data_IF_529951475206
#
_entry.id   IF_529951475206
#
_cell.length_a   1.000
_cell.length_b   1.000
_cell.length_c   1.000
_cell.angle_alpha   90.00
_cell.angle_beta   90.00
_cell.angle_gamma   90.00
#
_symmetry.space_group_name_H-M   'P 1'
#
loop_
_entity.id
_entity.type
_entity.pdbx_description
1 polymer ?
#
# COMPACT_ATOMS: atom_id res chain seq x y z
N UNK A 1 -1.80 3.79 -1.27
CA UNK A 1 0.15 3.93 -1.84
C UNK A 1 0.60 3.01 -2.28
N UNK A 2 1.61 3.88 -2.75
CA UNK A 2 2.42 3.23 -3.27
C UNK A 2 3.77 3.83 -3.87
N UNK A 3 5.06 2.99 -3.99
CA UNK A 3 6.20 3.21 -4.45
C UNK A 3 6.41 2.61 -5.86
N UNK A 4 5.26 1.92 -6.65
CA UNK A 4 5.62 1.64 -7.90
C UNK A 4 4.65 2.47 -8.57
N UNK A 5 4.90 3.28 -9.54
CA UNK A 5 4.39 4.07 -10.19
C UNK A 5 3.49 3.41 -11.01
N UNK A 6 3.85 2.45 -12.18
CA UNK A 6 2.89 1.53 -12.73
C UNK A 6 2.04 1.04 -12.67
N UNK A 7 2.18 0.02 -11.32
CA UNK A 7 1.56 -0.59 -10.73
C UNK A 7 0.09 0.42 -10.35
N UNK A 8 0.19 1.34 -9.78
CA UNK A 8 -0.38 2.39 -9.39
C UNK A 8 -1.32 3.37 -10.33
N UNK A 9 -0.42 3.25 -11.59
CA UNK A 9 -1.50 3.98 -12.83
C UNK A 9 -2.45 3.00 -13.41
N UNK A 10 -2.21 1.41 -13.68
CA UNK A 10 -3.03 0.85 -13.57
C UNK A 10 -4.48 0.34 -12.75
N UNK A 11 -4.24 0.43 -11.51
CA UNK A 11 -4.91 1.08 -10.71
C UNK A 11 -6.09 2.06 -10.70
N UNK A 12 -5.12 3.12 -10.67
CA UNK A 12 -6.12 4.35 -10.88
C UNK A 12 -6.78 4.47 -12.44
N UNK A 13 -6.03 4.29 -13.54
CA UNK A 13 -6.95 4.02 -14.82
C UNK A 13 -7.74 2.70 -15.00
N UNK A 14 -8.12 1.94 -14.00
CA UNK A 14 -8.81 0.61 -14.00
C UNK A 14 -8.49 -0.03 -15.36
N UNK A 15 -7.25 -0.42 -15.38
CA UNK A 15 -6.49 -0.92 -16.28
C UNK A 15 -6.14 -1.56 -16.41
N UNK A 16 -6.26 -3.21 -16.81
CA UNK A 16 -5.29 -4.49 -16.48
C UNK A 16 -3.70 -3.94 -17.18
N UNK A 17 -2.79 -4.86 -16.84
CA UNK A 17 -1.89 -4.47 -17.01
C UNK A 17 -1.43 -5.76 -18.48
N UNK A 18 -0.86 -5.42 -19.81
CA UNK A 18 -0.34 -6.15 -20.99
C UNK A 18 0.23 -7.49 -20.58
N UNK A 19 0.93 -7.87 -20.02
CA UNK A 19 1.43 -8.79 -19.12
C UNK A 19 0.29 -9.70 -18.53
N UNK A 20 -0.20 -10.69 -19.31
CA UNK A 20 -1.17 -11.96 -18.74
C UNK A 20 -0.62 -12.33 -17.41
N UNK A 21 0.61 -12.40 -17.28
CA UNK A 21 1.18 -13.60 -15.69
C UNK A 21 0.27 -12.28 -14.53
N UNK A 22 0.20 -10.83 -14.70
CA UNK A 22 -0.02 -9.69 -13.79
C UNK A 22 -1.65 -9.78 -13.58
N UNK A 23 -2.05 -9.78 -14.45
CA UNK A 23 -3.60 -9.85 -14.46
C UNK A 23 -4.46 -10.20 -13.36
N UNK A 24 -3.76 -11.61 -12.84
CA UNK A 24 -4.10 -11.96 -11.73
C UNK A 24 -4.24 -11.23 -10.80
N UNK A 25 -3.30 -10.52 -10.30
CA UNK A 25 -2.91 -10.21 -9.12
C UNK A 25 -3.89 -8.85 -9.16
N UNK A 26 -3.40 -8.15 -10.41
CA UNK A 26 -4.30 -7.23 -10.88
C UNK A 26 -5.69 -6.87 -10.66
N UNK A 27 -6.38 -8.10 -10.73
CA UNK A 27 -7.70 -8.10 -10.74
C UNK A 27 -8.20 -8.37 -9.44
N UNK A 28 -7.38 -9.03 -8.33
CA UNK A 28 -7.56 -9.80 -6.90
C UNK A 28 -7.44 -8.17 -6.09
N UNK A 29 -6.44 -7.24 -6.39
CA UNK A 29 -5.71 -6.21 -6.31
C UNK A 29 -7.26 -5.01 -6.22
N UNK A 30 -7.48 -5.06 -6.86
CA UNK A 30 -8.94 -3.97 -7.34
C UNK A 30 -9.90 -4.81 -7.11
N UNK A 31 -10.25 -6.03 -6.85
CA UNK A 31 -11.77 -6.37 -6.28
C UNK A 31 -11.60 -6.09 -4.66
N UNK A 32 -10.22 -6.28 -4.11
CA UNK A 32 -10.49 -5.69 -2.80
C UNK A 32 -10.41 -4.57 -2.32
N UNK A 33 -9.79 -3.53 -2.92
CA UNK A 33 -9.77 -2.32 -2.94
C UNK A 33 -11.50 -1.77 -3.73
N UNK A 34 -11.61 -2.05 -4.07
CA UNK A 34 -13.52 -1.81 -4.27
C UNK A 34 -14.25 -2.06 -3.37
N UNK A 35 -13.97 -3.97 -2.89
CA UNK A 35 -14.25 -4.01 -1.54
C UNK A 35 -14.36 -2.98 0.14
N UNK A 36 -13.15 -2.57 -0.03
CA UNK A 36 -12.63 -1.41 0.65
C UNK A 36 -13.02 0.02 0.65
N UNK A 37 -13.99 0.27 -0.45
CA UNK A 37 -13.96 1.77 -1.12
C UNK A 37 -12.89 2.25 -1.11
N UNK A 38 -11.81 1.77 -1.64
CA UNK A 38 -10.29 2.61 -1.96
C UNK A 38 -10.87 3.97 -2.99
N UNK A 39 -10.86 5.16 -2.75
CA UNK A 39 -11.16 6.45 -3.56
C UNK A 39 -10.36 6.72 -4.39
N UNK A 40 -9.01 7.05 -3.65
CA UNK A 40 -7.05 7.62 -4.51
C UNK A 40 -6.28 6.60 -4.15
N UNK A 41 -5.03 6.59 -5.12
CA UNK A 41 -4.38 6.26 -4.89
C UNK A 41 -3.37 7.01 -5.03
N UNK A 42 -2.19 7.30 -4.05
CA UNK A 42 -1.44 8.16 -4.08
C UNK A 42 0.27 7.98 -3.84
N UNK A 43 0.46 8.08 -5.14
CA UNK A 43 2.56 7.80 -4.96
C UNK A 43 3.12 8.13 -3.84
N UNK A 44 4.00 6.86 -3.41
CA UNK A 44 5.07 7.87 -2.75
C UNK A 44 6.41 7.45 -2.93
N UNK A 45 7.40 8.45 -2.26
CA UNK A 45 8.60 7.76 -2.49
C UNK A 45 8.97 6.11 -1.55
N UNK A 46 10.12 5.65 -1.93
CA UNK A 46 10.34 4.41 -1.37
C UNK A 46 10.61 4.65 0.01
N UNK A 47 11.37 5.21 0.52
CA UNK A 47 11.84 5.54 2.09
C UNK A 47 10.23 5.90 3.17
N UNK A 48 9.32 6.16 2.22
CA UNK A 48 8.10 6.19 2.94
C UNK A 48 6.85 4.95 2.51
N UNK A 49 7.11 4.20 1.91
CA UNK A 49 6.59 2.85 1.94
C UNK A 49 7.79 1.76 2.76
N UNK A 50 8.11 2.17 4.14
CA UNK A 50 8.91 1.35 4.73
C UNK A 50 8.30 -0.20 5.19
N UNK A 51 7.09 0.32 5.77
CA UNK A 51 5.91 -1.21 6.19
C UNK A 51 5.86 -2.10 4.80
N UNK A 52 5.39 -1.46 3.92
CA UNK A 52 5.52 -2.40 2.82
C UNK A 52 6.87 -3.93 2.38
N UNK A 53 7.79 -2.58 2.61
CA UNK A 53 9.01 -3.51 1.80
C UNK A 53 9.58 -4.11 3.44
N UNK A 54 8.98 -4.13 4.68
CA UNK A 54 9.61 -4.72 6.01
C UNK A 54 8.53 -6.39 5.94
N UNK A 55 7.45 -6.02 5.19
CA UNK A 55 6.34 -6.98 4.71
C UNK A 55 7.16 -7.97 3.61
N UNK A 56 7.41 -7.41 2.79
CA UNK A 56 8.22 -8.29 1.68
C UNK A 56 9.61 -8.89 2.40
N UNK A 57 10.21 -8.41 2.68
CA UNK A 57 11.26 -8.85 3.06
C UNK A 57 11.24 -9.64 4.58
N UNK A 58 10.43 -9.92 4.85
CA UNK A 58 9.76 -10.87 5.93
C UNK A 58 9.22 -12.16 5.48
N UNK A 59 8.16 -12.14 4.33
CA UNK A 59 7.66 -12.58 3.01
C UNK A 59 9.23 -14.02 2.60
N UNK A 60 10.38 -12.96 2.45
CA UNK A 60 11.40 -13.79 1.59
C UNK A 60 11.94 -13.96 2.36
N UNK A 61 12.02 -13.73 3.59
CA UNK A 61 13.07 -14.59 4.55
C UNK A 61 12.01 -15.87 5.06
N UNK A 62 11.16 -15.44 5.40
CA UNK A 62 9.92 -16.82 5.50
C UNK A 62 10.10 -18.03 4.23
N UNK A 63 10.40 -17.98 3.24
CA UNK A 63 10.38 -18.44 1.74
C UNK A 63 8.86 -18.88 1.10
N UNK A 64 7.72 -18.52 1.98
CA UNK A 64 6.31 -17.94 1.54
C UNK A 64 5.81 -17.00 2.12
N UNK A 65 4.95 -16.79 1.46
CA UNK A 65 3.67 -15.59 1.75
C UNK A 65 2.63 -16.39 3.07
N UNK A 66 3.22 -15.32 3.62
CA UNK A 66 2.34 -15.18 5.19
C UNK A 66 1.20 -14.78 4.82
N UNK A 67 0.28 -16.14 4.07
CA UNK A 67 -1.23 -15.61 4.68
C UNK A 67 -0.98 -16.26 6.00
N UNK A 68 -2.12 -14.65 7.26
CA UNK A 68 -2.77 -15.16 8.49
C UNK A 68 -3.48 -16.13 7.95
N UNK A 69 -2.57 -17.24 9.48
CA UNK A 69 -3.98 -17.80 10.30
C UNK A 69 -4.45 -17.29 11.65
N UNK A 70 -5.36 -17.07 11.87
CA UNK A 70 -6.25 -16.62 12.98
C UNK A 70 -4.86 -17.61 14.36
N UNK A 71 -4.71 -18.92 14.40
CA UNK A 71 -3.97 -19.03 15.44
C UNK A 71 -2.13 -18.82 15.85
N UNK A 72 -1.90 -18.57 14.63
CA UNK A 72 -0.62 -17.65 14.39
C UNK A 72 -0.23 -16.38 15.67
N UNK A 73 -1.78 -15.45 15.85
CA UNK A 73 -1.95 -14.48 16.49
C UNK A 73 -1.29 -14.12 17.54
N UNK A 74 -1.27 -15.33 18.46
CA UNK A 74 -1.04 -15.55 19.65
C UNK A 74 0.59 -15.59 20.40
N UNK A 75 1.90 -15.91 19.00
CA UNK A 75 2.72 -15.95 19.27
C UNK A 75 3.84 -14.13 18.64
N UNK A 76 3.13 -14.23 17.81
CA UNK A 76 3.29 -12.80 16.22
C UNK A 76 3.67 -11.51 17.35
N UNK A 77 3.63 -11.32 18.20
CA UNK A 77 4.05 -9.86 18.85
C UNK A 77 5.49 -9.39 18.67
N UNK A 78 6.44 -10.02 18.54
CA UNK A 78 7.74 -9.45 18.43
C UNK A 78 8.23 -9.72 17.22
N UNK A 79 7.56 -10.28 16.42
CA UNK A 79 8.05 -10.58 15.16
C UNK A 79 7.58 -9.34 14.44
N UNK A 80 6.27 -9.09 15.02
CA UNK A 80 5.33 -7.43 13.64
C UNK A 80 6.02 -6.10 14.74
N UNK A 81 6.49 -5.91 15.98
CA UNK A 81 6.67 -4.60 16.69
C UNK A 81 7.72 -3.74 15.71
N UNK A 82 8.52 -4.54 15.00
CA UNK A 82 9.28 -3.41 13.50
C UNK A 82 8.10 -3.23 12.55
N UNK A 83 7.38 -3.71 12.09
CA UNK A 83 6.34 -3.77 11.18
C UNK A 83 5.27 -2.57 11.96
N UNK A 84 4.88 -2.93 12.65
CA UNK A 84 3.89 -1.65 13.43
C UNK A 84 4.58 0.02 13.31
N UNK A 85 6.10 -0.17 14.09
CA UNK A 85 6.26 1.19 13.62
C UNK A 85 6.92 1.89 12.46
N UNK A 86 7.25 1.35 11.64
CA UNK A 86 6.77 1.08 10.04
C UNK A 86 5.28 1.74 9.65
N UNK A 87 4.41 1.27 10.12
CA UNK A 87 3.17 1.24 9.58
C UNK A 87 2.83 2.30 10.29
N UNK A 88 3.02 3.02 11.62
CA UNK A 88 2.89 3.81 12.04
C UNK A 88 3.45 5.57 11.57
N UNK A 89 4.83 5.08 11.07
CA UNK A 89 5.53 6.12 10.24
C UNK A 89 4.86 6.22 9.04
N UNK A 90 4.70 5.30 8.33
CA UNK A 90 4.18 5.64 6.81
C UNK A 90 2.64 6.07 7.05
N UNK A 91 1.63 5.96 7.81
CA UNK A 91 0.41 7.18 7.85
C UNK A 91 0.81 8.05 8.20
N UNK A 92 1.79 8.56 8.66
CA UNK A 92 2.02 10.08 9.25
C UNK A 92 2.60 10.65 8.56
N UNK A 93 2.71 10.26 7.51
CA UNK A 93 3.77 10.73 6.92
C UNK A 93 2.48 10.88 5.03
N UNK A 94 2.13 9.80 5.60
CA UNK A 94 1.30 10.02 4.26
C UNK A 94 -0.40 11.10 4.90
N UNK A 95 -0.78 11.32 6.00
CA UNK A 95 -1.62 12.23 6.34
C UNK A 95 -0.70 13.78 6.35
N UNK A 96 0.82 13.67 6.39
CA UNK A 96 1.06 14.90 6.26
C UNK A 96 1.11 15.52 4.76
N UNK A 97 1.45 14.52 4.06
CA UNK A 97 1.26 14.85 2.39
C UNK A 97 0.08 14.71 1.79
N UNK A 98 -1.13 14.44 2.24
CA UNK A 98 -2.68 14.42 1.78
C UNK A 98 -3.24 15.55 2.48
N UNK A 99 -2.43 16.43 3.47
CA UNK A 99 -2.67 17.79 4.12
C UNK A 99 -2.54 18.88 2.96
N UNK A 100 -1.28 18.76 2.63
CA UNK A 100 -0.27 19.39 1.79
C UNK A 100 -1.35 19.21 0.09
N UNK A 101 -1.75 18.36 -0.09
CA UNK A 101 -2.42 18.00 -1.55
C UNK A 101 -3.68 18.89 -1.50
N UNK A 102 -4.44 18.78 0.04
CA UNK A 102 -6.09 19.53 0.20
C UNK A 102 -5.86 21.14 -0.08
N UNK A 103 -4.71 21.65 0.52
CA UNK A 103 -4.57 23.18 0.54
C UNK A 103 -4.26 23.14 -0.85
N UNK A 104 -3.46 22.85 -1.35
CA UNK A 104 -3.37 23.09 -3.12
C UNK A 104 -4.03 23.17 -4.11
N UNK A 105 -5.41 22.06 -4.07
CA UNK A 105 -6.23 21.88 -4.64
C UNK A 105 -7.35 22.98 -3.87
N UNK A 106 -7.14 23.80 -2.82
CA UNK A 106 -8.31 24.62 -2.27
C UNK A 106 -7.81 26.46 -3.25
N UNK A 107 -6.49 26.31 -2.77
CA UNK A 107 -5.67 27.45 -3.40
C UNK A 107 -6.48 27.68 -4.52
N UNK A 108 -6.08 26.62 -5.48
CA UNK A 108 -6.21 26.82 -6.93
C UNK A 108 -7.88 27.12 -7.55
N UNK A 109 -9.07 26.63 -6.72
CA UNK A 109 -10.17 26.50 -6.96
C UNK A 109 -10.83 28.08 -6.36
N UNK A 110 -9.58 28.82 -6.15
CA UNK A 110 -10.37 30.08 -4.89
C UNK A 110 -9.66 31.45 -6.32
N UNK A 111 -8.95 31.14 -7.20
CA UNK A 111 -8.07 31.69 -8.27
C UNK A 111 -9.14 32.18 -9.80
#
# INVERSE_FOLDING_TARGET
MGDHAVALRHLLTRTPPRATHLQGDYWKTRRLADAADVRSWMIQHREHNSAAQALARMAQKAGHDMEWREHELLNSKQRWEGVKGYVCQDVKLWLQEHAKSIDSEIVEATV
#
